data_IF_646031759630
#
_entry.id   IF_646031759630
#
_cell.length_a   1.000
_cell.length_b   1.000
_cell.length_c   1.000
_cell.angle_alpha   90.00
_cell.angle_beta   90.00
_cell.angle_gamma   90.00
#
_symmetry.space_group_name_H-M   'P 1'
#
loop_
_entity.id
_entity.type
_entity.pdbx_description
1 polymer ?
#
# COMPACT_ATOMS: atom_id res chain seq x y z
N UNK A 1 3.45 -3.97 -22.29
CA UNK A 1 4.65 -3.48 -20.98
C UNK A 1 6.01 -2.82 -22.17
N UNK A 2 6.32 -1.99 -21.87
CA UNK A 2 7.42 -1.57 -22.54
C UNK A 2 8.68 -1.37 -22.62
N UNK A 3 8.71 -1.91 -21.51
CA UNK A 3 10.13 -2.49 -20.44
C UNK A 3 10.75 -3.41 -21.36
N UNK A 4 10.74 -4.03 -22.08
CA UNK A 4 12.00 -5.16 -22.52
C UNK A 4 12.76 -4.75 -23.82
N UNK A 5 12.88 -3.37 -23.91
CA UNK A 5 14.42 -2.46 -24.68
C UNK A 5 15.50 -2.01 -24.69
N UNK A 6 15.17 -1.52 -23.20
CA UNK A 6 15.93 -0.80 -22.24
C UNK A 6 17.53 -1.40 -22.10
N UNK A 7 18.74 -1.24 -22.43
CA UNK A 7 20.02 -1.73 -21.31
C UNK A 7 19.77 -1.18 -19.69
N UNK A 8 19.14 -0.52 -19.70
CA UNK A 8 18.89 -0.05 -18.17
C UNK A 8 17.46 -0.71 -17.36
N UNK A 9 17.47 -1.61 -16.63
CA UNK A 9 16.34 -1.47 -15.92
C UNK A 9 15.82 -0.34 -15.15
N UNK A 10 14.31 0.35 -14.75
CA UNK A 10 13.91 1.24 -14.06
C UNK A 10 14.40 0.82 -13.06
N UNK A 11 14.78 2.11 -12.01
CA UNK A 11 15.09 1.83 -10.62
C UNK A 11 13.62 1.28 -10.30
N UNK A 12 12.42 1.88 -10.26
CA UNK A 12 11.17 2.16 -9.51
C UNK A 12 10.05 1.77 -10.58
N UNK A 13 8.80 0.90 -10.48
CA UNK A 13 8.00 0.39 -11.23
C UNK A 13 6.47 1.04 -10.44
N UNK A 14 5.55 2.15 -10.78
CA UNK A 14 5.11 2.74 -9.98
C UNK A 14 3.52 2.06 -10.20
N UNK A 15 2.57 1.02 -9.42
CA UNK A 15 1.70 -0.03 -9.62
C UNK A 15 0.49 0.49 -8.50
N UNK A 16 -1.00 0.05 -9.22
CA UNK A 16 -1.99 0.11 -8.11
C UNK A 16 -1.48 -0.93 -7.00
N UNK A 17 -1.51 -0.94 -6.03
CA UNK A 17 -1.15 -1.80 -5.08
C UNK A 17 -1.82 -1.93 -3.69
N UNK A 18 -2.55 -2.65 -3.09
CA UNK A 18 -3.28 -2.38 -1.93
C UNK A 18 -3.96 -4.05 -1.86
N UNK A 19 -4.40 -4.02 -0.51
CA UNK A 19 -4.76 -5.42 0.35
C UNK A 19 -5.27 -6.23 -0.73
N UNK A 20 -6.26 -5.86 -1.15
CA UNK A 20 -7.57 -5.75 -2.12
C UNK A 20 -6.99 -5.88 -3.59
N UNK A 21 -6.12 -5.69 -4.45
CA UNK A 21 -5.01 -5.44 -5.35
C UNK A 21 -3.39 -6.02 -5.23
N UNK A 22 -3.33 -6.93 -4.97
CA UNK A 22 -1.67 -7.30 -4.17
C UNK A 22 -0.45 -7.29 -5.37
N UNK A 23 -0.89 -7.48 -6.71
CA UNK A 23 -0.20 -7.15 -7.61
C UNK A 23 1.07 -8.58 -7.50
N UNK A 24 0.78 -9.46 -6.70
CA UNK A 24 1.75 -10.27 -6.59
C UNK A 24 2.64 -11.01 -7.46
N UNK A 25 2.37 -11.27 -9.12
CA UNK A 25 3.05 -11.38 -9.63
C UNK A 25 4.22 -10.28 -10.82
N UNK A 26 3.37 -9.29 -10.52
CA UNK A 26 4.42 -8.06 -10.73
C UNK A 26 5.77 -7.77 -9.91
N UNK A 27 5.17 -7.50 -8.52
CA UNK A 27 5.68 -7.58 -7.32
C UNK A 27 7.22 -8.39 -7.64
N UNK A 28 7.22 -9.54 -7.61
CA UNK A 28 7.89 -11.05 -7.84
C UNK A 28 9.01 -10.60 -9.52
N UNK A 29 8.23 -9.91 -10.26
CA UNK A 29 9.55 -9.66 -11.87
C UNK A 29 9.63 -8.12 -11.28
N UNK A 30 9.23 -7.42 -10.48
CA UNK A 30 10.12 -6.23 -10.20
C UNK A 30 11.35 -6.63 -8.95
N UNK A 31 11.08 -7.64 -8.17
CA UNK A 31 12.04 -7.59 -7.34
C UNK A 31 13.38 -8.40 -7.98
N UNK A 32 12.49 -9.49 -8.70
CA UNK A 32 13.94 -10.62 -9.21
C UNK A 32 14.22 -9.50 -10.53
N UNK A 33 14.52 -8.26 -10.87
CA UNK A 33 14.92 -7.44 -11.53
C UNK A 33 15.46 -6.26 -10.91
N UNK A 34 15.48 -6.16 -9.66
CA UNK A 34 16.00 -5.25 -8.82
C UNK A 34 15.46 -3.80 -8.55
N UNK A 35 14.19 -3.92 -9.00
CA UNK A 35 13.14 -2.54 -9.58
C UNK A 35 12.64 -2.92 -8.55
N UNK A 36 12.37 -1.24 -7.68
CA UNK A 36 11.42 -0.87 -6.10
C UNK A 36 10.12 -0.96 -6.94
N UNK A 37 9.37 -1.44 -5.97
CA UNK A 37 7.38 -0.94 -6.46
C UNK A 37 7.37 0.25 -5.42
N UNK A 38 6.89 0.79 -6.42
CA UNK A 38 5.81 1.90 -5.29
C UNK A 38 4.46 2.30 -5.67
N UNK A 39 3.69 1.53 -4.73
CA UNK A 39 2.27 1.61 -4.99
C UNK A 39 1.47 3.06 -5.05
N UNK A 40 0.77 3.57 -5.78
CA UNK A 40 -0.22 4.08 -5.67
C UNK A 40 -1.40 3.50 -5.33
N UNK A 41 -2.48 4.87 -4.83
CA UNK A 41 -3.35 4.13 -4.26
C UNK A 41 -3.55 2.94 -3.09
N UNK A 42 -2.32 3.30 -2.21
CA UNK A 42 -2.08 2.10 -1.33
C UNK A 42 -2.97 1.59 -0.02
N UNK A 43 -4.32 2.68 0.31
CA UNK A 43 -4.92 2.65 0.81
C UNK A 43 -6.28 2.12 0.18
N UNK A 44 -6.31 2.08 -1.15
CA UNK A 44 -7.39 1.14 -2.02
C UNK A 44 -7.88 2.15 -2.84
N UNK A 45 -8.09 2.98 -3.47
CA UNK A 45 -8.54 4.24 -4.51
C UNK A 45 -9.93 3.75 -4.39
N UNK A 46 -10.40 3.91 -5.90
CA UNK A 46 -11.64 3.64 -5.83
C UNK A 46 -12.38 2.64 -4.65
N UNK A 47 -11.85 1.86 -4.14
CA UNK A 47 -12.47 0.95 -3.48
C UNK A 47 -12.67 1.75 -2.10
N UNK A 48 -11.80 2.78 -1.34
CA UNK A 48 -11.78 3.96 -0.56
C UNK A 48 -12.40 5.35 -0.60
N UNK A 49 -12.18 5.58 -2.00
CA UNK A 49 -12.70 6.93 -2.27
C UNK A 49 -13.34 6.54 -3.81
N UNK A 50 -15.06 7.11 -3.41
CA UNK A 50 -16.07 7.29 -4.92
C UNK A 50 -17.02 6.00 -5.22
N UNK A 51 -17.72 4.72 -4.51
CA UNK A 51 -19.01 4.72 -4.76
C UNK A 51 -20.12 4.87 -3.73
N UNK A 52 -21.11 5.17 -4.43
CA UNK A 52 -22.33 5.54 -3.65
C UNK A 52 -22.98 4.46 -2.64
N UNK A 53 -21.95 2.93 -2.57
CA UNK A 53 -22.01 2.02 -1.94
C UNK A 53 -20.47 1.80 -1.35
N UNK A 54 -19.43 2.22 -0.13
CA UNK A 54 -18.39 1.55 0.07
C UNK A 54 -18.54 0.91 0.79
N UNK A 55 -18.93 -0.95 -0.19
CA UNK A 55 -18.75 -1.68 0.73
C UNK A 55 -17.36 -2.62 0.70
N UNK A 56 -16.60 -2.28 0.06
CA UNK A 56 -15.12 -3.43 0.88
C UNK A 56 -14.37 -2.09 0.30
N UNK A 57 -13.69 -1.40 1.58
CA UNK A 57 -12.60 -0.88 1.73
C UNK A 57 -11.57 -1.55 2.32
N UNK A 58 -10.23 -1.77 2.48
CA UNK A 58 -9.24 -2.26 2.83
C UNK A 58 -8.82 -1.91 4.61
N UNK A 59 -9.42 -0.52 4.38
CA UNK A 59 -9.59 0.05 5.49
C UNK A 59 -10.84 -0.71 6.42
N UNK A 60 -11.95 -0.77 5.96
CA UNK A 60 -12.99 -1.26 6.75
C UNK A 60 -12.92 -3.05 7.32
N UNK A 61 -12.13 -3.27 6.30
CA UNK A 61 -12.13 -4.87 6.76
C UNK A 61 -12.10 -5.20 8.15
N UNK A 62 -12.63 -6.97 8.28
CA UNK A 62 -12.78 -6.96 9.60
C UNK A 62 -11.11 -7.77 9.88
N UNK A 63 -10.14 -8.27 8.85
CA UNK A 63 -9.18 -8.82 9.26
C UNK A 63 -8.38 -7.20 9.94
N UNK A 64 -8.55 -6.75 8.78
CA UNK A 64 -7.72 -5.00 9.50
C UNK A 64 -8.43 -4.60 10.12
N UNK A 65 -8.96 -4.67 10.52
CA UNK A 65 -9.59 -4.41 12.20
C UNK A 65 -9.70 -4.78 13.41
N UNK A 66 -9.55 -5.98 13.40
CA UNK A 66 -8.81 -6.79 14.47
C UNK A 66 -7.43 -7.16 14.75
N UNK A 67 -6.58 -6.90 13.57
CA UNK A 67 -5.33 -6.73 13.47
C UNK A 67 -5.01 -5.31 13.80
N UNK A 68 -5.63 -3.84 13.74
CA UNK A 68 -5.80 -2.65 14.55
C UNK A 68 -5.89 -2.80 15.83
N UNK A 69 -7.05 -3.58 16.34
CA UNK A 69 -7.39 -4.06 17.70
C UNK A 69 -6.12 -4.59 18.57
N UNK A 70 -5.69 -5.51 17.50
CA UNK A 70 -4.14 -6.26 18.31
C UNK A 70 -3.16 -5.38 18.74
N UNK A 71 -2.53 -4.16 17.51
CA UNK A 71 -1.89 -3.32 18.04
C UNK A 71 -1.87 -2.38 18.41
N UNK A 72 -3.00 -2.00 18.82
CA UNK A 72 -3.30 -0.67 19.20
C UNK A 72 -3.68 0.29 18.11
N UNK A 73 -3.80 0.66 17.06
CA UNK A 73 -3.40 1.25 15.78
C UNK A 73 -4.83 1.84 15.01
N UNK A 74 -4.70 2.38 14.29
CA UNK A 74 -5.49 2.86 13.20
C UNK A 74 -5.67 2.01 11.97
N UNK A 75 -6.25 1.41 11.29
CA UNK A 75 -6.54 0.58 9.91
C UNK A 75 -5.60 0.95 8.75
N UNK A 76 -5.20 2.57 8.81
CA UNK A 76 -4.37 3.02 8.11
C UNK A 76 -2.97 2.97 8.48
N UNK A 77 -2.65 2.63 9.39
CA UNK A 77 -1.54 2.51 10.00
C UNK A 77 -0.99 0.93 9.25
N UNK A 78 -1.80 0.06 9.77
CA UNK A 78 -1.76 -1.56 9.38
C UNK A 78 -1.48 -1.53 8.27
N UNK A 79 -2.10 -0.83 6.93
CA UNK A 79 -2.09 -1.41 5.65
C UNK A 79 -0.89 -0.55 5.25
N UNK A 80 -0.64 0.59 5.48
CA UNK A 80 0.03 1.26 5.21
C UNK A 80 1.98 0.04 6.17
N UNK A 81 1.80 -0.31 6.71
CA UNK A 81 3.01 -1.09 7.83
C UNK A 81 2.72 -2.41 6.89
N UNK A 82 1.97 -2.73 6.54
CA UNK A 82 1.80 -4.19 5.82
C UNK A 82 2.82 -4.04 4.55
N UNK A 83 2.10 -2.52 3.73
CA UNK A 83 3.32 -2.02 2.17
C UNK A 83 4.49 -2.31 2.77
N UNK A 84 5.24 -1.04 3.72
CA UNK A 84 6.28 -1.40 4.12
C UNK A 84 7.39 -2.65 4.70
N UNK A 85 6.42 -3.36 5.39
CA UNK A 85 7.21 -4.55 5.68
C UNK A 85 7.21 -5.78 4.29
N UNK A 86 7.04 -5.16 3.02
CA UNK A 86 7.01 -5.65 2.08
C UNK A 86 8.48 -5.37 1.26
N UNK A 87 8.69 -4.01 1.86
CA UNK A 87 9.82 -3.30 1.24
C UNK A 87 9.27 -2.22 0.19
N UNK A 88 7.68 -2.18 -0.18
CA UNK A 88 7.37 -1.36 -0.87
C UNK A 88 7.61 0.35 -0.65
N UNK A 89 7.26 1.73 -1.40
CA UNK A 89 7.13 2.73 -1.69
C UNK A 89 6.08 2.76 -1.40
N UNK A 90 5.11 3.99 -0.83
CA UNK A 90 4.03 4.25 -0.78
C UNK A 90 3.31 5.71 -0.69
N UNK A 91 2.42 6.28 -1.84
CA UNK A 91 2.33 7.48 -1.50
C UNK A 91 0.63 7.82 -1.31
N UNK A 92 0.51 7.58 0.21
CA UNK A 92 -0.92 7.81 0.69
C UNK A 92 -1.47 9.16 0.08
N UNK A 93 -2.46 9.54 -0.64
CA UNK A 93 -2.92 10.59 -0.30
C UNK A 93 -3.46 11.40 0.67
N UNK A 94 -3.16 12.74 1.29
CA UNK A 94 -3.98 13.55 1.86
C UNK A 94 -4.16 14.66 2.27
N UNK A 95 -4.79 15.56 2.29
CA UNK A 95 -4.87 17.25 2.97
C UNK A 95 -4.97 17.75 3.90
N UNK A 96 -5.75 16.63 4.87
CA UNK A 96 -5.04 16.86 6.08
C UNK A 96 -3.84 16.41 7.15
N UNK A 97 -3.79 17.50 8.16
CA UNK A 97 -2.47 17.24 8.73
C UNK A 97 -2.57 16.32 9.69
N UNK A 98 -3.35 16.19 10.47
CA UNK A 98 -3.18 14.77 11.23
C UNK A 98 -3.44 13.18 10.21
N UNK A 99 -4.12 13.65 9.28
CA UNK A 99 -3.72 12.14 8.39
C UNK A 99 -2.99 12.26 7.67
N UNK A 100 -2.16 13.31 7.69
CA UNK A 100 -0.32 13.01 7.53
C UNK A 100 0.84 13.00 8.21
N UNK A 101 0.70 13.08 9.15
CA UNK A 101 1.24 12.89 10.55
C UNK A 101 1.00 11.65 11.15
N UNK A 102 -0.49 10.82 10.59
CA UNK A 102 -0.73 9.19 10.92
C UNK A 102 -0.48 8.51 9.92
N UNK A 103 0.15 9.25 8.71
CA UNK A 103 0.51 8.18 7.65
C UNK A 103 2.29 7.76 7.52
N UNK A 104 2.61 9.51 7.98
CA UNK A 104 3.86 8.46 8.17
C UNK A 104 4.57 8.01 9.35
N UNK A 105 3.86 8.27 10.85
CA UNK A 105 3.61 7.16 11.86
C UNK A 105 3.68 5.58 11.49
N UNK A 106 4.74 5.04 10.72
CA UNK A 106 4.42 3.86 10.85
C UNK A 106 5.68 2.63 10.63
N UNK A 107 6.32 3.36 11.48
CA UNK A 107 8.00 2.82 11.45
C UNK A 107 7.86 2.76 13.06
N UNK A 108 6.64 2.92 14.04
CA UNK A 108 7.28 2.84 15.70
C UNK A 108 6.59 1.45 15.51
N UNK A 109 5.89 0.71 14.85
CA UNK A 109 5.82 -1.11 14.89
C UNK A 109 6.01 -1.91 13.88
N UNK A 110 5.77 -3.03 14.29
CA UNK A 110 5.59 -3.82 12.75
C UNK A 110 4.53 -5.60 13.11
N UNK A 111 4.14 -5.94 12.24
CA UNK A 111 2.67 -6.66 11.81
C UNK A 111 4.11 -8.13 12.31
N UNK A 112 3.13 -9.13 12.78
CA UNK A 112 4.27 -10.25 13.29
C UNK A 112 3.03 -11.42 12.42
#
# INVERSE_FOLDING_TARGET
>A
MILLRSPRSPAVNQIELHPYFTQNSMTAVNSARGIVTEAWSPLGGIHSWGSEQPTESPLSDPATAEIATHHGRSPVRIVLSWHRQHGRIVIPKSSGDARIRENFAVGDFSLS
#
